data_IF_656454878993
#
_entry.id   IF_656454878993
#
_cell.length_a   1.000
_cell.length_b   1.000
_cell.length_c   1.000
_cell.angle_alpha   90.00
_cell.angle_beta   90.00
_cell.angle_gamma   90.00
#
_symmetry.space_group_name_H-M   'P 1'
#
loop_
_entity.id
_entity.type
_entity.pdbx_description
1 polymer ?
#
# COMPACT_ATOMS: atom_id res chain seq x y z
N UNK A 1 -12.81 -1.16 0.10
CA UNK A 1 -12.57 -0.02 -1.07
C UNK A 1 -11.35 0.84 0.04
N UNK A 2 -10.61 0.54 0.30
CA UNK A 2 -9.98 1.49 1.40
C UNK A 2 -8.47 2.40 0.57
N UNK A 3 -8.33 1.35 -1.30
CA UNK A 3 -7.73 2.34 -2.03
C UNK A 3 -8.36 3.02 -2.83
N UNK A 4 -9.50 2.52 -3.03
CA UNK A 4 -10.47 4.02 -3.59
C UNK A 4 -10.79 4.90 -2.84
N UNK A 5 -10.78 5.19 -1.95
CA UNK A 5 -11.15 5.94 -0.62
C UNK A 5 -9.76 6.85 -0.36
N UNK A 6 -8.83 6.34 -1.12
CA UNK A 6 -7.25 6.77 -0.80
C UNK A 6 -6.45 6.97 -1.68
N UNK A 7 -7.33 7.27 -2.78
CA UNK A 7 -6.30 7.32 -4.26
C UNK A 7 -4.71 8.39 -4.46
N UNK A 8 -4.95 9.13 -3.16
CA UNK A 8 -3.80 10.28 -3.26
C UNK A 8 -2.77 9.67 -1.80
N UNK A 9 -2.93 8.59 -1.73
CA UNK A 9 -2.01 7.62 -0.83
C UNK A 9 -0.70 7.35 -1.32
N UNK A 10 0.93 7.73 -0.69
CA UNK A 10 1.71 7.97 -1.39
C UNK A 10 2.29 6.46 -1.29
N UNK A 11 1.59 5.42 -0.34
CA UNK A 11 2.01 4.11 -1.09
C UNK A 11 1.05 3.29 -1.53
N UNK A 12 0.10 4.17 -2.90
CA UNK A 12 -0.57 3.51 -4.13
C UNK A 12 0.54 4.01 -5.12
N UNK A 13 0.63 3.35 -5.93
CA UNK A 13 0.55 3.42 -6.93
C UNK A 13 -0.64 2.67 -8.36
N UNK A 14 -0.71 3.66 -9.38
CA UNK A 14 -1.76 3.13 -10.81
C UNK A 14 -1.15 2.86 -11.97
N UNK A 15 -1.23 1.40 -12.04
CA UNK A 15 -0.61 0.58 -13.49
C UNK A 15 -1.65 0.55 -14.19
N UNK A 16 -1.84 1.52 -15.23
CA UNK A 16 -3.09 1.49 -15.75
C UNK A 16 -4.84 1.65 -14.88
N UNK A 17 -5.69 0.83 -15.16
CA UNK A 17 -6.59 0.41 -14.63
C UNK A 17 -6.61 -0.21 -13.14
N UNK A 18 -5.05 -0.87 -12.81
CA UNK A 18 -5.09 -2.03 -11.50
C UNK A 18 -4.20 -0.59 -10.68
N UNK A 19 -4.89 -0.68 -9.39
CA UNK A 19 -4.41 -0.16 -8.45
C UNK A 19 -2.80 -1.35 -7.47
N UNK A 20 -1.68 -1.09 -7.45
CA UNK A 20 -0.65 -1.75 -6.65
C UNK A 20 -0.28 -0.75 -5.69
N UNK A 21 0.31 -1.37 -4.64
CA UNK A 21 1.02 -0.84 -3.39
C UNK A 21 2.16 -0.70 -3.67
N UNK A 22 3.21 -0.10 -2.79
CA UNK A 22 4.98 -0.05 -2.71
C UNK A 22 5.00 -1.10 -2.36
N UNK A 23 5.73 -2.27 -2.44
CA UNK A 23 6.37 -3.57 -1.43
C UNK A 23 6.90 -2.80 -0.46
N UNK A 24 7.85 -1.93 -0.41
CA UNK A 24 9.00 -1.20 0.88
C UNK A 24 8.02 -0.75 2.03
N UNK A 25 6.65 -0.54 1.47
CA UNK A 25 5.86 0.52 2.65
C UNK A 25 4.96 -0.67 3.37
N UNK A 26 4.93 -1.90 2.36
CA UNK A 26 3.97 -2.71 2.66
C UNK A 26 4.85 -4.07 3.29
N UNK A 27 6.06 -3.83 3.08
CA UNK A 27 7.41 -4.56 4.43
C UNK A 27 7.54 -3.79 5.68
N UNK A 28 7.29 -2.73 5.72
CA UNK A 28 7.43 -2.04 7.07
C UNK A 28 6.22 -2.59 8.04
N UNK A 29 4.95 -2.55 7.51
CA UNK A 29 3.93 -2.92 7.68
C UNK A 29 3.97 -4.01 8.46
N UNK A 30 4.54 -5.48 7.38
CA UNK A 30 4.72 -6.17 8.49
C UNK A 30 6.14 -6.78 9.34
N UNK A 31 6.76 -6.18 8.61
CA UNK A 31 8.02 -5.82 10.37
C UNK A 31 7.33 -5.26 11.62
N UNK A 32 6.17 -4.53 11.20
CA UNK A 32 5.61 -4.05 13.01
C UNK A 32 4.61 -5.17 13.47
N UNK A 33 3.96 -5.96 12.50
CA UNK A 33 3.37 -6.53 12.93
C UNK A 33 3.94 -8.22 13.52
N UNK A 34 4.95 -8.68 12.70
CA UNK A 34 5.76 -9.83 13.33
C UNK A 34 6.37 -9.01 14.68
N UNK A 35 7.06 -8.05 14.81
CA UNK A 35 7.50 -7.42 16.55
C UNK A 35 6.96 -7.83 17.43
N UNK A 36 5.34 -8.41 17.13
CA UNK A 36 4.36 -8.56 18.38
C UNK A 36 4.44 -10.23 18.57
#
# INVERSE_FOLDING_TARGET
>A
RLAEENKDAGWLIMNGNRIQIKRRQFEKVIDKLDAI
#
